data_IF_608296497317
#
_entry.id   IF_608296497317
#
_cell.length_a   1.000
_cell.length_b   1.000
_cell.length_c   1.000
_cell.angle_alpha   90.00
_cell.angle_beta   90.00
_cell.angle_gamma   90.00
#
_symmetry.space_group_name_H-M   'P 1'
#
loop_
_entity.id
_entity.type
_entity.pdbx_description
1 polymer ?
#
# COMPACT_ATOMS: atom_id res chain seq x y z
N UNK A 1 22.65 13.19 6.12
CA UNK A 1 21.95 12.30 6.39
C UNK A 1 21.80 11.87 5.03
N UNK A 2 21.64 10.25 4.77
CA UNK A 2 21.03 9.47 3.70
C UNK A 2 20.02 9.66 3.63
N UNK A 3 19.16 9.39 2.36
CA UNK A 3 18.02 9.21 2.09
C UNK A 3 17.88 7.56 2.57
N UNK A 4 16.68 7.42 2.80
CA UNK A 4 16.22 5.93 2.52
C UNK A 4 15.43 5.50 1.48
N UNK A 5 16.14 4.24 0.91
CA UNK A 5 16.47 3.84 -0.78
C UNK A 5 15.20 2.75 -0.13
N UNK A 6 13.89 2.45 -1.46
CA UNK A 6 13.58 1.35 -1.19
C UNK A 6 14.12 0.25 -2.27
N UNK A 7 13.66 -1.05 -1.71
CA UNK A 7 14.22 -2.28 -2.93
C UNK A 7 13.58 -2.32 -4.42
N UNK A 8 12.08 -1.44 -4.40
CA UNK A 8 11.42 -1.53 -5.32
C UNK A 8 12.10 -0.07 -6.12
N UNK A 9 12.51 0.03 -7.38
CA UNK A 9 13.02 0.96 -7.78
C UNK A 9 11.55 1.95 -8.35
N UNK A 10 12.28 3.04 -8.20
CA UNK A 10 11.20 4.49 -8.19
C UNK A 10 12.35 5.54 -9.50
N UNK A 11 11.51 6.21 -10.54
CA UNK A 11 11.99 7.20 -11.61
C UNK A 11 12.27 7.99 -11.23
N UNK A 12 13.54 9.03 -10.85
CA UNK A 12 14.18 9.78 -10.10
C UNK A 12 12.72 11.56 -9.99
N UNK A 13 12.01 11.40 -10.48
CA UNK A 13 11.04 12.09 -10.70
C UNK A 13 9.21 11.45 -10.42
N UNK A 14 9.18 10.10 -9.99
CA UNK A 14 8.11 9.84 -9.35
C UNK A 14 7.74 10.41 -7.57
N UNK A 15 6.44 10.80 -8.53
CA UNK A 15 5.45 11.00 -7.09
C UNK A 15 5.62 10.20 -5.89
N UNK A 16 6.16 9.59 -5.93
CA UNK A 16 5.36 8.04 -4.88
C UNK A 16 6.99 7.85 -4.59
N UNK A 17 7.91 8.35 -4.35
CA UNK A 17 9.06 8.03 -3.47
C UNK A 17 9.00 7.11 -1.96
N UNK A 18 10.12 6.23 -1.68
CA UNK A 18 9.95 5.59 -0.22
C UNK A 18 9.56 6.81 0.57
N UNK A 19 9.99 8.13 0.71
CA UNK A 19 9.28 9.07 1.59
C UNK A 19 8.21 9.71 1.66
N UNK A 20 7.31 9.23 0.48
CA UNK A 20 5.82 9.87 0.41
C UNK A 20 4.61 8.49 0.78
N UNK A 21 4.76 7.91 0.00
CA UNK A 21 3.82 6.64 0.30
C UNK A 21 2.34 6.84 0.57
N UNK A 22 1.97 7.78 -0.92
CA UNK A 22 0.47 7.77 -0.95
C UNK A 22 -0.34 6.92 -1.24
N UNK A 23 -1.21 7.08 0.03
CA UNK A 23 -2.35 6.44 -0.14
C UNK A 23 -3.23 6.39 -1.08
N UNK A 24 -4.46 5.45 -1.59
CA UNK A 24 -5.42 5.60 -2.59
C UNK A 24 -5.94 3.91 -2.46
N UNK A 25 -6.68 3.51 -3.77
CA UNK A 25 -7.61 2.69 -3.94
C UNK A 25 -7.14 2.62 -5.77
N UNK A 26 -6.64 1.28 -5.53
CA UNK A 26 -6.83 0.37 -7.55
C UNK A 26 -7.58 -0.73 -7.33
N UNK A 27 -8.23 -0.77 -8.63
CA UNK A 27 -8.45 -2.53 -9.00
C UNK A 27 -7.33 -3.02 -9.83
N UNK A 28 -7.10 -4.43 -8.72
CA UNK A 28 -6.16 -5.43 -9.78
C UNK A 28 -6.74 -5.73 -11.08
N UNK A 29 -7.71 -5.73 -10.92
CA UNK A 29 -8.74 -6.71 -12.84
C UNK A 29 -9.93 -5.77 -12.38
N UNK A 30 -9.80 -5.82 -13.59
CA UNK A 30 -11.47 -4.97 -14.15
C UNK A 30 -12.58 -5.32 -13.77
N UNK A 31 -13.06 -6.19 -12.94
CA UNK A 31 -13.92 -7.50 -12.18
C UNK A 31 -13.63 -7.59 -11.25
N UNK A 32 -12.57 -7.05 -10.21
CA UNK A 32 -12.14 -6.76 -9.17
C UNK A 32 -12.87 -5.53 -8.20
N UNK A 33 -12.62 -5.86 -6.86
CA UNK A 33 -13.30 -5.30 -5.67
C UNK A 33 -11.89 -4.43 -5.76
N UNK A 34 -12.23 -2.89 -5.68
CA UNK A 34 -11.94 -1.67 -4.91
C UNK A 34 -10.66 -2.24 -4.12
N UNK A 35 -9.20 -2.40 -3.95
CA UNK A 35 -8.64 -2.12 -2.60
C UNK A 35 -7.87 -1.38 -2.49
N UNK A 36 -7.71 -0.71 -1.27
CA UNK A 36 -6.81 0.14 -0.52
C UNK A 36 -5.61 -0.25 -0.78
N UNK A 37 -4.63 0.50 -0.99
CA UNK A 37 -3.64 0.53 -1.89
C UNK A 37 -2.29 1.67 -1.47
N UNK A 38 -1.01 1.75 -1.47
CA UNK A 38 -0.04 2.49 -1.26
C UNK A 38 0.71 2.71 -2.48
N UNK A 39 1.10 4.23 -3.44
CA UNK A 39 1.77 3.38 -4.43
C UNK A 39 3.40 3.69 -4.50
N UNK A 40 4.52 3.13 -4.80
CA UNK A 40 5.01 3.23 -4.53
C UNK A 40 6.34 2.99 -5.80
N UNK A 41 6.99 4.21 -6.19
CA UNK A 41 7.61 3.97 -7.04
C UNK A 41 6.35 3.78 -9.16
N UNK A 42 6.86 2.70 -9.63
CA UNK A 42 5.55 2.40 -10.37
C UNK A 42 4.95 1.37 -10.33
N UNK A 43 4.99 0.86 -8.91
CA UNK A 43 4.57 -0.06 -8.55
C UNK A 43 3.27 0.90 -7.63
N UNK A 44 1.95 -0.93 -7.42
CA UNK A 44 1.23 -0.13 -6.39
C UNK A 44 1.25 -1.38 -4.98
N UNK A 45 1.13 -0.95 -3.73
CA UNK A 45 1.50 -1.89 -2.56
C UNK A 45 -0.10 -2.30 -2.35
N UNK A 46 -0.76 -4.02 -2.36
CA UNK A 46 -1.90 -3.82 -1.79
C UNK A 46 -1.95 -4.13 -0.41
N UNK A 47 -2.31 -3.60 0.43
CA UNK A 47 -2.86 -3.33 1.52
C UNK A 47 -3.41 -4.97 2.82
N UNK A 48 -4.47 -5.66 1.81
CA UNK A 48 -5.10 -6.30 2.42
C UNK A 48 -4.26 -7.56 1.98
N UNK A 49 -3.45 -7.36 0.89
CA UNK A 49 -2.57 -8.72 0.73
C UNK A 49 -1.34 -8.87 1.76
N UNK A 50 -1.03 -7.81 2.27
CA UNK A 50 -0.07 -7.64 3.11
C UNK A 50 -0.72 -7.88 4.44
N UNK A 51 -1.51 -7.73 4.93
CA UNK A 51 -2.69 -7.81 6.30
C UNK A 51 -3.03 -9.41 6.38
N UNK A 52 -3.29 -10.17 5.29
CA UNK A 52 -2.94 -11.49 5.20
C UNK A 52 -2.00 -12.14 5.90
N UNK A 53 -1.01 -11.69 4.95
CA UNK A 53 0.50 -12.37 5.33
C UNK A 53 1.15 -12.01 6.46
N UNK A 54 0.35 -11.30 7.43
CA UNK A 54 0.48 -11.38 8.98
C UNK A 54 1.89 -10.55 8.78
N UNK A 55 2.03 -9.36 7.84
CA UNK A 55 3.51 -8.24 7.87
C UNK A 55 3.05 -7.30 8.60
N UNK A 56 1.81 -6.82 8.91
CA UNK A 56 1.81 -5.96 9.77
C UNK A 56 1.92 -6.22 11.31
N UNK A 57 3.06 -5.99 11.97
CA UNK A 57 3.34 -6.58 13.33
C UNK A 57 3.29 -5.79 14.35
N UNK A 58 3.00 -4.58 14.21
CA UNK A 58 3.03 -3.05 14.48
C UNK A 58 1.42 -3.09 15.68
N UNK A 59 1.46 -2.36 16.89
CA UNK A 59 0.38 -2.76 17.81
C UNK A 59 -0.98 -2.24 17.53
N UNK A 60 -0.68 -1.49 16.24
CA UNK A 60 -2.07 -0.98 15.63
C UNK A 60 -2.74 -2.24 14.45
N UNK A 61 -2.22 -2.89 13.54
CA UNK A 61 -2.39 -3.24 12.48
C UNK A 61 -2.51 -5.09 12.83
N UNK A 62 -1.38 -5.23 13.76
CA UNK A 62 -1.61 -7.07 14.00
C UNK A 62 -2.90 -7.56 14.24
N UNK A 63 -2.92 -8.04 13.44
CA UNK A 63 -4.37 -9.10 13.13
C UNK A 63 -5.52 -8.25 12.76
N UNK A 64 -5.15 -7.35 12.76
CA UNK A 64 -6.23 -5.84 11.89
C UNK A 64 -7.29 -6.63 10.55
N UNK A 65 -8.55 -6.42 10.81
CA UNK A 65 -9.26 -6.16 9.22
C UNK A 65 -9.67 -5.05 8.53
N UNK A 66 -8.92 -4.21 8.67
CA UNK A 66 -9.61 -3.08 8.47
C UNK A 66 -9.44 -2.63 6.87
N UNK A 67 -8.43 -3.57 6.39
CA UNK A 67 -7.98 -3.38 4.89
C UNK A 67 -9.00 -4.20 4.08
N UNK A 68 -9.56 -5.01 4.61
CA UNK A 68 -10.78 -6.16 4.13
C UNK A 68 -12.23 -5.76 4.14
N UNK A 69 -12.36 -4.25 4.80
CA UNK A 69 -13.60 -3.62 4.59
C UNK A 69 -14.01 -3.02 3.26
N UNK A 70 -15.48 -3.35 2.76
CA UNK A 70 -15.77 -2.66 1.70
C UNK A 70 -16.29 -1.96 1.72
N UNK A 71 -16.33 -0.97 3.13
CA UNK A 71 -16.74 0.54 3.44
C UNK A 71 -15.46 1.74 3.85
N UNK A 72 -14.72 2.15 2.82
CA UNK A 72 -14.30 3.07 3.20
C UNK A 72 -15.22 4.34 3.69
N UNK A 73 -15.47 4.24 5.21
CA UNK A 73 -16.81 5.22 5.85
C UNK A 73 -15.94 6.72 5.69
N UNK A 74 -16.92 7.36 4.63
CA UNK A 74 -16.18 9.18 4.49
C UNK A 74 -16.60 9.59 6.07
#
# INVERSE_FOLDING_TARGET
MALLKSFVDAAPDSHSPIQNLPYGVFWPDSNSIPRPAVAIGDSVLDLPAISETGLFDGPILNGADCFLQNQMAM
#
